data_IF_910899585554
#
_entry.id   IF_910899585554
#
_cell.length_a   1.000
_cell.length_b   1.000
_cell.length_c   1.000
_cell.angle_alpha   90.00
_cell.angle_beta   90.00
_cell.angle_gamma   90.00
#
_symmetry.space_group_name_H-M   'P 1'
#
loop_
_entity.id
_entity.type
_entity.pdbx_description
1 polymer ?
#
# COMPACT_ATOMS: atom_id res chain seq x y z
N UNK A 1 24.29 -0.60 -18.70
CA UNK A 1 23.41 -0.77 -16.98
C UNK A 1 22.80 -2.51 -16.93
N UNK A 2 24.21 -2.52 -15.92
CA UNK A 2 23.32 -3.83 -15.65
C UNK A 2 22.32 -4.49 -14.63
N UNK A 3 21.44 -5.26 -15.33
CA UNK A 3 20.22 -5.15 -15.19
C UNK A 3 20.65 -5.93 -13.22
N UNK A 4 20.60 -5.57 -12.46
CA UNK A 4 20.42 -6.47 -11.17
C UNK A 4 19.69 -7.90 -11.03
N UNK A 5 19.96 -8.49 -11.54
CA UNK A 5 19.22 -9.75 -11.55
C UNK A 5 18.34 -9.59 -9.52
N UNK A 6 16.62 -9.67 -9.64
CA UNK A 6 16.81 -9.49 -8.56
C UNK A 6 16.78 -10.40 -7.84
N UNK A 7 17.60 -10.58 -6.45
CA UNK A 7 17.64 -11.32 -5.57
C UNK A 7 16.45 -12.38 -5.48
N UNK A 8 16.52 -13.45 -5.42
CA UNK A 8 15.37 -14.05 -5.25
C UNK A 8 14.87 -14.39 -3.89
N UNK A 9 13.95 -14.69 -3.38
CA UNK A 9 12.85 -14.50 -2.19
C UNK A 9 12.64 -16.09 -2.26
N UNK A 10 12.44 -16.47 -0.63
CA UNK A 10 12.34 -17.73 -0.36
C UNK A 10 10.99 -17.48 0.79
N UNK A 11 10.75 -18.62 0.99
CA UNK A 11 8.94 -18.14 2.14
C UNK A 11 10.19 -18.01 3.57
N UNK A 12 11.38 -18.59 3.83
CA UNK A 12 11.83 -18.06 5.08
C UNK A 12 12.47 -16.68 5.25
N UNK A 13 12.62 -15.74 4.12
CA UNK A 13 12.69 -14.92 4.31
C UNK A 13 11.04 -13.76 4.50
N UNK A 14 10.11 -14.58 4.20
CA UNK A 14 8.76 -13.67 4.14
C UNK A 14 8.33 -14.12 6.12
N UNK A 15 8.85 -15.46 6.38
CA UNK A 15 8.57 -15.52 7.93
C UNK A 15 9.21 -14.52 8.72
N UNK A 16 10.52 -14.20 8.49
CA UNK A 16 11.71 -13.40 9.53
C UNK A 16 10.82 -12.06 9.22
N UNK A 17 10.71 -11.66 8.04
CA UNK A 17 10.10 -9.94 7.90
C UNK A 17 9.16 -10.38 8.70
N UNK A 18 7.99 -10.83 8.73
CA UNK A 18 6.32 -11.03 9.43
C UNK A 18 6.96 -10.80 11.03
N UNK A 19 8.26 -11.42 11.83
CA UNK A 19 8.78 -11.87 12.88
C UNK A 19 9.04 -10.25 13.39
N UNK A 20 9.90 -9.57 12.25
CA UNK A 20 10.24 -8.56 12.92
C UNK A 20 9.41 -7.30 12.90
N UNK A 21 7.87 -7.59 11.99
CA UNK A 21 6.86 -6.17 11.37
C UNK A 21 6.19 -6.45 12.76
N UNK A 22 6.10 -7.14 13.40
CA UNK A 22 4.88 -7.68 14.81
C UNK A 22 5.16 -6.71 15.75
N UNK A 23 6.58 -6.90 16.28
CA UNK A 23 6.40 -5.77 17.58
C UNK A 23 7.00 -4.50 17.09
N UNK A 24 7.19 -4.13 15.96
CA UNK A 24 7.02 -2.70 14.97
C UNK A 24 6.04 -1.87 14.62
N UNK A 25 4.95 -2.91 14.66
CA UNK A 25 3.54 -2.36 14.54
C UNK A 25 3.21 -2.17 15.54
N UNK A 26 3.69 -2.71 17.02
CA UNK A 26 2.98 -2.17 18.39
C UNK A 26 3.57 -0.78 18.65
N UNK A 27 4.80 -1.12 18.59
CA UNK A 27 5.73 0.57 18.54
C UNK A 27 5.01 1.81 17.89
N UNK A 28 5.06 1.59 16.38
CA UNK A 28 4.27 2.29 15.46
C UNK A 28 2.89 2.52 16.01
N UNK A 29 2.19 1.85 16.40
CA UNK A 29 0.48 1.84 16.97
C UNK A 29 0.52 2.85 17.94
N UNK A 30 1.49 2.73 19.32
CA UNK A 30 1.67 3.84 20.37
C UNK A 30 2.20 4.52 20.35
N UNK A 31 2.96 5.31 18.79
CA UNK A 31 3.52 6.43 18.74
C UNK A 31 2.50 7.23 17.68
N UNK A 32 1.68 6.50 16.92
CA UNK A 32 0.47 7.16 16.33
C UNK A 32 -0.88 7.64 17.21
N UNK A 33 -0.69 6.70 18.68
CA UNK A 33 -1.62 7.18 19.78
C UNK A 33 -1.28 8.43 20.38
N UNK A 34 0.25 8.66 20.57
CA UNK A 34 0.91 9.70 21.27
C UNK A 34 1.20 10.63 20.28
N UNK A 35 0.96 10.66 19.10
CA UNK A 35 1.76 11.88 18.62
C UNK A 35 -0.27 12.49 17.76
N UNK A 36 -1.45 11.65 18.30
CA UNK A 36 -2.37 12.17 17.40
C UNK A 36 -3.27 13.69 17.78
N UNK A 37 -3.50 14.28 17.00
CA UNK A 37 -4.31 15.68 17.20
C UNK A 37 -2.53 16.83 17.43
N UNK A 38 -1.21 16.31 17.44
CA UNK A 38 -0.06 17.14 16.74
C UNK A 38 -0.15 17.56 15.63
N UNK A 39 0.47 18.79 15.61
CA UNK A 39 1.25 19.36 14.30
C UNK A 39 2.32 19.73 14.04
N UNK A 40 2.50 20.05 12.55
CA UNK A 40 3.75 20.38 12.26
C UNK A 40 4.82 18.70 12.11
N UNK A 41 5.96 19.07 12.09
CA UNK A 41 7.12 18.00 11.76
C UNK A 41 7.35 17.02 13.25
N UNK A 42 6.62 16.00 13.19
CA UNK A 42 6.58 15.04 14.27
C UNK A 42 7.70 13.92 14.02
N UNK A 43 8.74 13.89 14.70
CA UNK A 43 9.72 12.78 14.57
C UNK A 43 9.10 11.36 14.79
N UNK A 44 8.91 10.78 13.76
CA UNK A 44 8.04 9.09 13.84
C UNK A 44 8.96 7.88 13.51
N UNK A 45 10.42 7.32 14.33
CA UNK A 45 10.83 6.57 13.96
C UNK A 45 10.39 5.07 14.26
N UNK A 46 9.19 5.16 15.14
CA UNK A 46 9.03 3.52 14.72
C UNK A 46 7.71 3.58 13.62
N UNK A 47 7.17 4.51 13.60
CA UNK A 47 6.26 4.24 12.40
C UNK A 47 6.89 4.32 10.51
N UNK A 48 8.09 5.10 10.96
CA UNK A 48 8.81 4.58 9.55
C UNK A 48 9.45 3.60 9.51
N UNK A 49 10.21 3.03 10.42
CA UNK A 49 10.85 1.49 10.86
C UNK A 49 9.76 0.29 10.59
N UNK A 50 8.67 0.35 10.95
CA UNK A 50 7.35 -0.10 10.53
C UNK A 50 7.21 -0.40 9.03
N UNK A 51 6.73 1.38 8.95
CA UNK A 51 6.47 0.91 7.10
C UNK A 51 7.42 0.59 5.86
N UNK A 52 9.14 0.76 6.72
CA UNK A 52 10.35 0.51 5.79
C UNK A 52 10.38 -1.45 5.89
N UNK A 53 9.89 -1.66 6.81
CA UNK A 53 9.64 -3.40 7.17
C UNK A 53 8.27 -3.89 6.03
N UNK A 54 7.03 -2.85 6.47
CA UNK A 54 6.24 -2.90 5.37
C UNK A 54 6.50 -3.58 3.69
N UNK A 55 7.40 -1.84 3.43
CA UNK A 55 7.60 -2.17 2.17
C UNK A 55 8.69 -3.41 1.68
N UNK A 56 9.60 -3.82 2.86
CA UNK A 56 10.30 -5.15 1.91
C UNK A 56 9.32 -5.90 2.18
N UNK A 57 8.73 -6.20 2.89
CA UNK A 57 7.67 -7.47 2.82
C UNK A 57 6.70 -7.47 1.68
N UNK A 58 6.12 -6.87 1.31
CA UNK A 58 5.72 -6.19 -0.35
C UNK A 58 6.55 -6.76 -1.22
N UNK A 59 7.87 -6.29 -1.35
CA UNK A 59 8.69 -6.33 -1.86
C UNK A 59 8.88 -8.20 -2.36
N UNK A 60 8.96 -8.71 -1.04
CA UNK A 60 9.24 -10.20 -1.06
C UNK A 60 8.05 -11.01 -1.31
N UNK A 61 6.97 -10.37 -1.24
CA UNK A 61 5.53 -11.36 -1.59
C UNK A 61 5.67 -10.97 -3.28
N UNK A 62 5.98 -9.63 -3.66
CA UNK A 62 6.07 -9.96 -5.15
C UNK A 62 6.92 -10.68 -6.22
N UNK A 63 7.79 -10.91 -5.07
CA UNK A 63 9.39 -11.62 -5.74
C UNK A 63 8.45 -13.16 -5.54
N UNK A 64 7.86 -13.45 -4.72
CA UNK A 64 7.58 -15.20 -4.38
C UNK A 64 6.13 -15.39 -5.39
N UNK A 65 5.40 -13.99 -5.96
CA UNK A 65 4.43 -14.24 -6.26
C UNK A 65 5.20 -14.73 -8.16
N UNK A 66 5.54 -13.74 -8.62
CA UNK A 66 6.89 -13.60 -9.99
C UNK A 66 7.64 -14.73 -10.07
N UNK A 67 8.27 -15.45 -8.77
CA UNK A 67 8.45 -16.76 -9.22
C UNK A 67 7.20 -17.89 -9.20
N UNK A 68 6.13 -18.16 -9.02
CA UNK A 68 5.40 -18.73 -8.88
C UNK A 68 5.18 -19.59 -7.33
N UNK A 69 5.71 -18.91 -6.70
CA UNK A 69 5.76 -19.93 -5.39
C UNK A 69 4.24 -19.12 -4.63
N UNK A 70 4.01 -18.22 -5.04
CA UNK A 70 2.56 -17.51 -4.33
C UNK A 70 1.22 -17.40 -5.00
N UNK A 71 0.00 -17.47 -4.97
CA UNK A 71 -0.93 -17.25 -6.17
C UNK A 71 -0.84 -16.07 -5.99
N UNK A 72 -1.09 -15.14 -7.10
CA UNK A 72 -1.68 -13.69 -6.95
C UNK A 72 -3.26 -13.95 -5.86
N UNK A 73 -3.67 -12.38 -5.35
CA UNK A 73 -4.39 -12.83 -4.79
C UNK A 73 -5.83 -12.22 -5.56
N UNK A 74 -7.14 -12.32 -4.58
CA UNK A 74 -8.26 -11.55 -5.61
C UNK A 74 -8.46 -10.16 -6.12
N UNK A 75 -7.87 -9.27 -5.09
CA UNK A 75 -7.24 -8.22 -5.07
C UNK A 75 -6.44 -7.47 -6.11
N UNK A 76 -5.11 -8.30 -6.44
CA UNK A 76 -4.47 -7.88 -7.39
C UNK A 76 -5.03 -8.42 -8.93
N UNK A 77 -5.73 -9.40 -8.57
CA UNK A 77 -6.24 -10.24 -10.24
C UNK A 77 -7.22 -8.90 -10.52
N UNK A 78 -8.66 -8.85 -9.49
CA UNK A 78 -8.92 -7.29 -9.80
C UNK A 78 -8.91 -6.09 -10.32
N UNK A 79 -7.66 -5.87 -9.54
CA UNK A 79 -7.16 -4.28 -9.97
C UNK A 79 -6.38 -4.26 -10.94
N UNK A 80 -5.75 -5.81 -11.79
CA UNK A 80 -5.38 -5.31 -12.74
C UNK A 80 -6.13 -5.67 -14.18
N UNK A 81 -7.44 -6.81 -14.05
CA UNK A 81 -8.57 -6.52 -15.25
C UNK A 81 -8.70 -5.03 -14.96
N UNK A 82 -9.69 -4.57 -13.89
CA UNK A 82 -9.80 -2.52 -13.80
C UNK A 82 -8.92 -1.98 -14.51
N UNK A 83 -7.57 -2.15 -14.20
CA UNK A 83 -7.07 -1.26 -14.83
C UNK A 83 -6.77 -1.31 -16.24
N UNK A 84 -6.61 -3.16 -16.71
CA UNK A 84 -6.86 -2.83 -17.73
C UNK A 84 -8.33 -2.66 -18.68
N UNK A 85 -9.49 -2.32 -17.74
CA UNK A 85 -10.99 -2.15 -18.28
C UNK A 85 -10.43 -0.48 -18.37
N UNK A 86 -10.25 0.16 -17.30
CA UNK A 86 -10.81 1.50 -17.29
C UNK A 86 -9.30 2.26 -17.16
N UNK A 87 -8.88 1.92 -18.23
CA UNK A 87 -6.92 3.15 -17.79
C UNK A 87 -7.08 4.01 -17.59
N UNK A 88 -7.70 5.08 -18.25
CA UNK A 88 -7.70 6.42 -18.21
C UNK A 88 -9.37 6.96 -17.01
N UNK A 89 -9.89 6.30 -15.72
CA UNK A 89 -10.44 6.12 -15.06
C UNK A 89 -9.84 6.96 -13.99
N UNK A 90 -10.42 8.64 -13.82
CA UNK A 90 -10.33 9.72 -13.10
C UNK A 90 -10.47 9.05 -11.25
N UNK A 91 -9.41 9.82 -10.55
CA UNK A 91 -10.09 9.94 -9.03
C UNK A 91 -11.84 9.59 -9.16
N UNK A 92 -12.17 8.84 -7.91
CA UNK A 92 -13.03 8.42 -7.53
C UNK A 92 -14.22 8.07 -8.36
N UNK A 93 -14.09 7.74 -9.22
CA UNK A 93 -14.71 6.92 -10.43
C UNK A 93 -15.41 5.71 -9.97
N UNK A 94 -16.53 5.29 -9.47
CA UNK A 94 -17.42 4.08 -9.25
C UNK A 94 -17.37 2.84 -10.45
N UNK A 95 -16.94 1.94 -10.87
CA UNK A 95 -17.41 0.85 -11.61
C UNK A 95 -17.95 -0.23 -11.45
N UNK A 96 -18.77 -0.92 -12.33
CA UNK A 96 -19.35 -2.28 -11.55
C UNK A 96 -17.91 -3.04 -12.38
N UNK A 97 -18.09 -4.31 -11.57
CA UNK A 97 -17.38 -5.98 -11.94
C UNK A 97 -17.77 -6.84 -11.12
N UNK A 98 -18.09 -7.68 -12.44
CA UNK A 98 -18.82 -9.01 -11.66
C UNK A 98 -19.95 -8.60 -9.91
N UNK A 99 -20.64 -7.95 -10.60
CA UNK A 99 -21.73 -7.27 -9.55
C UNK A 99 -21.24 -7.06 -8.68
N UNK A 100 -20.03 -6.20 -8.68
CA UNK A 100 -19.46 -5.67 -7.50
C UNK A 100 -19.22 -4.10 -7.85
N UNK A 101 -19.27 -3.19 -6.59
CA UNK A 101 -19.19 -1.63 -6.99
C UNK A 101 -17.45 -1.57 -6.50
N UNK A 102 -16.61 -1.12 -7.59
CA UNK A 102 -15.03 -0.63 -7.33
C UNK A 102 -15.15 0.80 -7.39
N UNK A 103 -14.14 1.59 -6.59
CA UNK A 103 -14.04 3.10 -6.60
C UNK A 103 -12.52 3.16 -6.93
N UNK A 104 -12.11 4.09 -7.79
CA UNK A 104 -10.88 4.23 -8.50
C UNK A 104 -10.42 5.73 -7.21
N UNK A 105 -8.95 5.11 -6.61
CA UNK A 105 -8.22 6.23 -5.10
C UNK A 105 -7.30 6.35 -5.99
N UNK A 106 -6.92 7.85 -5.24
CA UNK A 106 -5.35 8.20 -6.20
C UNK A 106 -4.67 8.77 -4.11
N UNK A 107 -3.39 8.15 -4.08
CA UNK A 107 -2.76 8.54 -2.75
C UNK A 107 -1.47 9.23 -3.72
N UNK A 108 -1.01 9.88 -2.95
CA UNK A 108 0.36 10.62 -3.11
C UNK A 108 1.82 9.16 -3.36
N UNK A 109 2.19 8.61 -4.26
CA UNK A 109 3.24 7.88 -4.36
C UNK A 109 4.73 8.64 -4.14
N UNK A 110 5.16 10.24 -5.05
CA UNK A 110 6.51 10.54 -4.59
C UNK A 110 5.70 12.28 -4.73
N UNK A 111 6.51 12.89 -3.72
CA UNK A 111 6.89 13.93 -3.82
C UNK A 111 7.97 14.51 -4.28
N UNK A 112 8.01 16.19 -4.04
CA UNK A 112 8.51 17.08 -5.01
C UNK A 112 9.79 16.77 -3.91
N UNK A 113 11.33 17.47 -3.51
CA UNK A 113 11.89 17.70 -2.60
C UNK A 113 11.77 18.39 -1.55
N UNK A 114 10.92 19.27 -1.62
CA UNK A 114 10.19 19.98 -0.64
C UNK A 114 8.78 19.53 0.01
N UNK A 115 8.54 18.13 -0.48
CA UNK A 115 7.32 17.86 0.11
C UNK A 115 5.97 18.27 -0.09
N UNK A 116 6.18 19.80 -1.05
CA UNK A 116 4.79 20.60 -1.15
C UNK A 116 3.74 20.05 -2.92
N UNK A 117 4.52 19.10 -3.61
CA UNK A 117 4.17 18.73 -5.09
C UNK A 117 3.87 17.57 -5.02
N UNK A 118 3.06 17.08 -5.23
CA UNK A 118 2.67 15.22 -5.51
C UNK A 118 3.46 14.99 -6.96
N UNK A 119 4.80 14.53 -7.34
CA UNK A 119 4.97 14.14 -8.49
C UNK A 119 4.98 12.95 -9.02
N UNK A 120 4.21 12.13 -8.08
CA UNK A 120 3.97 10.75 -8.83
C UNK A 120 2.27 10.45 -8.03
N UNK A 121 1.19 9.78 -8.17
CA UNK A 121 0.16 9.13 -7.76
C UNK A 121 0.19 7.99 -8.01
N UNK A 122 -0.15 7.21 -6.91
CA UNK A 122 -0.17 5.64 -6.83
C UNK A 122 -1.98 5.55 -7.39
N UNK A 123 -2.40 4.44 -8.04
CA UNK A 123 -3.83 4.48 -8.14
C UNK A 123 -3.83 3.33 -8.41
N UNK A 124 -5.48 2.92 -7.21
CA UNK A 124 -5.43 1.96 -6.85
C UNK A 124 -7.08 1.39 -6.82
N UNK A 125 -7.91 0.42 -6.39
CA UNK A 125 -9.17 0.32 -6.62
C UNK A 125 -10.01 -0.11 -5.23
N UNK A 126 -10.59 0.73 -4.77
CA UNK A 126 -11.15 -0.33 -3.35
C UNK A 126 -12.65 -0.62 -3.72
N UNK A 127 -13.02 -1.97 -3.21
CA UNK A 127 -13.73 -2.32 -3.07
C UNK A 127 -14.79 -1.69 -2.34
N UNK A 128 -16.23 -1.45 -2.55
CA UNK A 128 -17.06 -0.67 -2.49
C UNK A 128 -18.40 -1.28 -1.64
N UNK A 129 -18.96 -1.20 -0.64
CA UNK A 129 -20.00 -2.06 0.61
C UNK A 129 -21.15 -1.53 -0.03
N UNK A 130 -22.73 -1.86 0.22
CA UNK A 130 -24.00 -0.65 -0.12
C UNK A 130 -24.17 0.51 0.07
N UNK A 131 -23.50 0.56 1.06
CA UNK A 131 -23.47 2.08 2.02
C UNK A 131 -22.43 2.96 1.52
N UNK A 132 -21.61 2.56 0.05
CA UNK A 132 -20.77 3.48 -0.30
C UNK A 132 -19.33 3.60 0.28
N UNK A 133 -19.29 2.93 1.05
CA UNK A 133 -18.18 2.85 2.06
C UNK A 133 -16.88 1.34 1.59
N UNK A 134 -15.84 2.06 1.78
CA UNK A 134 -14.37 1.35 1.34
C UNK A 134 -14.59 -0.15 1.99
N UNK A 135 -14.70 -1.47 1.54
CA UNK A 135 -14.52 -2.57 2.41
C UNK A 135 -13.42 -2.46 2.80
N UNK A 136 -13.40 -2.95 4.48
CA UNK A 136 -12.30 -2.82 5.10
C UNK A 136 -11.14 -3.64 5.24
N UNK A 137 -11.74 -5.00 4.68
CA UNK A 137 -10.56 -6.54 4.33
C UNK A 137 -10.41 -6.00 3.09
N UNK A 138 -11.13 -5.23 1.96
CA UNK A 138 -10.09 -5.18 0.74
C UNK A 138 -9.11 -3.98 1.04
N UNK A 139 -9.52 -2.78 1.53
CA UNK A 139 -8.45 -1.41 1.87
C UNK A 139 -7.60 -2.35 2.50
N UNK A 140 -7.07 -3.31 3.83
CA UNK A 140 -6.38 -3.71 4.24
C UNK A 140 -5.02 -4.60 3.08
N UNK A 141 -5.91 -4.88 2.59
CA UNK A 141 -4.93 -6.05 1.45
C UNK A 141 -4.25 -5.21 0.40
N UNK A 142 -5.14 -4.36 -0.03
CA UNK A 142 -4.73 -3.12 -0.95
C UNK A 142 -3.58 -2.72 -0.04
N UNK A 143 -3.45 -2.28 1.04
CA UNK A 143 -2.55 -1.32 2.24
C UNK A 143 -1.11 -2.33 2.25
N UNK A 144 -1.62 -3.27 2.65
CA UNK A 144 -0.48 -4.73 2.92
C UNK A 144 0.18 -4.54 1.40
N UNK A 145 -0.27 -4.88 0.41
CA UNK A 145 0.11 -5.80 -1.20
C UNK A 145 0.96 -4.03 -1.64
N UNK A 146 0.67 -2.80 -1.69
CA UNK A 146 1.25 -2.13 -2.10
C UNK A 146 1.28 -0.57 -0.57
N UNK A 147 1.94 -1.24 0.18
CA UNK A 147 1.90 -0.02 0.99
C UNK A 147 3.61 1.09 1.16
N UNK A 148 3.92 1.01 -0.29
CA UNK A 148 4.35 2.48 -0.99
C UNK A 148 3.65 3.41 -1.20
N UNK A 149 1.95 3.07 -1.47
CA UNK A 149 0.83 4.41 -1.71
C UNK A 149 0.68 4.77 -0.55
N UNK A 150 1.02 4.50 0.02
CA UNK A 150 0.18 5.00 1.67
C UNK A 150 1.53 5.64 2.82
N UNK A 151 2.66 5.64 1.92
CA UNK A 151 3.61 6.40 3.10
C UNK A 151 3.36 7.68 3.06
N UNK A 152 2.95 8.53 1.91
CA UNK A 152 3.20 9.83 2.07
C UNK A 152 1.66 10.81 2.52
N UNK A 153 0.74 9.84 2.63
CA UNK A 153 -0.12 10.23 3.27
C UNK A 153 0.19 11.03 5.25
N UNK A 154 1.10 10.68 5.72
CA UNK A 154 1.49 11.31 6.97
C UNK A 154 2.27 12.35 6.90
N UNK A 155 2.93 13.37 5.76
CA UNK A 155 3.12 14.33 5.65
C UNK A 155 2.14 15.56 6.15
N UNK A 156 1.16 15.89 7.48
CA UNK A 156 0.24 16.79 7.34
C UNK A 156 0.47 18.37 6.78
N UNK A 157 -0.15 18.28 5.79
CA UNK A 157 -0.41 19.89 4.62
C UNK A 157 -1.83 20.11 5.11
N UNK A 158 -2.34 20.55 6.93
CA UNK A 158 -3.17 21.72 6.49
C UNK A 158 -3.16 22.70 6.04
#
# INVERSE_FOLDING_TARGET
MSKLTPKLHSFSDLDDINKLIMPLKALADRERAAIYGLTGMVYTPHIDDFMQASIKKAAILACLKTQGLMALTEVELISTVLDGLYKRARNNVVVEYEGKSYQRRFSPLKLSKSGKIVRTWARYWLLQLPNERADPNWESQVRELWPSYFLIGHVDLL
#
